data_IF_355961481336
#
_entry.id   IF_355961481336
#
_cell.length_a   1.000
_cell.length_b   1.000
_cell.length_c   1.000
_cell.angle_alpha   90.00
_cell.angle_beta   90.00
_cell.angle_gamma   90.00
#
_symmetry.space_group_name_H-M   'P 1'
#
loop_
_entity.id
_entity.type
_entity.pdbx_description
1 polymer ?
#
# COMPACT_ATOMS: atom_id res chain seq x y z
N UNK A 1 30.20 4.03 -17.85
CA UNK A 1 29.42 4.79 -17.07
C UNK A 1 27.65 3.70 -17.20
N UNK A 2 27.58 3.95 -15.71
CA UNK A 2 26.52 2.22 -15.90
C UNK A 2 25.73 2.99 -15.54
N UNK A 3 24.64 3.55 -16.09
CA UNK A 3 23.50 3.92 -15.80
C UNK A 3 22.29 3.45 -16.70
N UNK A 4 22.20 2.65 -17.64
CA UNK A 4 21.38 2.02 -18.30
C UNK A 4 20.05 0.97 -16.99
N UNK A 5 19.04 0.92 -17.12
CA UNK A 5 18.10 0.77 -15.98
C UNK A 5 17.80 1.63 -15.01
N UNK A 6 17.33 2.37 -15.21
CA UNK A 6 16.63 3.28 -14.46
C UNK A 6 15.00 2.54 -14.70
N UNK A 7 15.00 1.49 -13.73
CA UNK A 7 13.44 0.61 -14.11
C UNK A 7 12.35 1.47 -14.24
N UNK A 8 11.49 1.89 -15.03
CA UNK A 8 10.41 1.76 -15.53
C UNK A 8 9.37 2.58 -13.95
N UNK A 9 9.70 3.39 -13.58
CA UNK A 9 9.19 4.42 -11.98
C UNK A 9 8.30 5.08 -12.17
N UNK A 10 7.90 5.42 -14.17
CA UNK A 10 6.95 6.60 -14.45
C UNK A 10 5.98 6.03 -15.03
N UNK A 11 5.72 4.64 -15.43
CA UNK A 11 4.48 3.87 -16.14
C UNK A 11 3.43 3.58 -15.40
N UNK A 12 3.30 4.07 -14.08
CA UNK A 12 2.05 4.18 -13.70
C UNK A 12 1.25 5.27 -13.10
N UNK A 13 1.51 5.94 -13.50
CA UNK A 13 0.69 7.31 -13.15
C UNK A 13 -0.40 7.74 -13.98
N UNK A 14 -0.93 6.50 -14.94
CA UNK A 14 -2.18 6.04 -15.61
C UNK A 14 -2.72 4.92 -15.48
N UNK A 15 -3.09 4.22 -15.06
CA UNK A 15 -4.12 2.87 -14.27
C UNK A 15 -5.38 3.69 -13.71
N UNK A 16 -6.00 5.15 -13.83
CA UNK A 16 -7.19 5.13 -13.55
C UNK A 16 -7.71 4.97 -12.23
N UNK A 17 -8.89 5.05 -11.93
CA UNK A 17 -9.34 4.57 -11.12
C UNK A 17 -8.83 2.80 -10.47
N UNK A 18 -8.14 2.34 -9.50
CA UNK A 18 -7.73 1.20 -9.40
C UNK A 18 -8.00 0.55 -8.04
N UNK A 19 -8.03 -0.38 -7.51
CA UNK A 19 -8.26 -0.59 -5.88
C UNK A 19 -7.25 -0.59 -5.28
N UNK A 20 -7.55 0.32 -3.42
CA UNK A 20 -6.13 -0.19 -3.01
C UNK A 20 -6.68 -0.43 -1.67
N UNK A 21 -5.35 -0.71 -0.66
CA UNK A 21 -6.28 -1.19 0.55
C UNK A 21 -5.22 0.20 1.11
N UNK A 22 -5.94 0.75 2.26
CA UNK A 22 -5.15 1.54 3.02
C UNK A 22 -5.01 0.95 4.83
N UNK A 23 -3.92 0.39 4.55
CA UNK A 23 -3.60 -0.56 6.35
C UNK A 23 -2.86 0.65 7.14
N UNK A 24 -3.25 1.12 8.31
CA UNK A 24 -2.83 1.70 9.01
C UNK A 24 -2.38 0.65 10.40
N UNK A 25 -1.08 1.01 10.47
CA UNK A 25 -0.91 0.41 12.02
C UNK A 25 -0.46 1.68 12.98
N UNK A 26 -0.95 1.16 14.64
CA UNK A 26 -0.77 1.61 15.84
C UNK A 26 0.83 1.37 16.21
N UNK A 27 1.71 1.91 16.41
CA UNK A 27 2.88 2.02 17.12
C UNK A 27 3.70 0.93 16.54
N UNK A 28 4.38 1.85 15.55
CA UNK A 28 4.58 2.79 15.02
C UNK A 28 3.52 3.37 14.10
N UNK A 29 3.05 4.75 13.78
CA UNK A 29 1.78 5.06 13.08
C UNK A 29 2.32 5.00 11.80
N UNK A 30 1.97 4.19 10.87
CA UNK A 30 2.20 4.01 9.48
C UNK A 30 0.99 3.89 8.64
N UNK A 31 0.94 4.50 7.58
CA UNK A 31 -0.22 3.64 6.50
C UNK A 31 0.74 3.89 5.33
N UNK A 32 0.18 1.91 4.98
CA UNK A 32 0.51 1.42 3.99
C UNK A 32 -0.50 1.38 3.02
N UNK A 33 -0.47 2.27 1.71
CA UNK A 33 -1.11 1.55 0.59
C UNK A 33 -0.48 0.26 -0.19
N UNK A 34 -1.27 -0.70 -0.38
CA UNK A 34 -1.80 -1.80 -0.88
C UNK A 34 -2.39 -2.13 -2.04
N UNK A 35 -1.91 -2.14 -3.57
CA UNK A 35 -2.35 -1.95 -4.63
C UNK A 35 -1.48 -1.63 -5.60
N UNK A 36 -1.87 -1.48 -7.04
CA UNK A 36 -2.84 -1.32 -7.43
C UNK A 36 -3.63 -2.86 -7.83
N UNK A 37 -5.14 -2.56 -7.87
CA UNK A 37 -5.75 -4.18 -8.24
C UNK A 37 -7.20 -3.70 -9.04
N UNK A 38 -7.07 -4.22 -9.93
CA UNK A 38 -8.28 -3.97 -10.92
C UNK A 38 -9.45 -4.75 -10.65
N UNK A 39 -9.74 -5.87 -9.67
CA UNK A 39 -10.63 -6.33 -8.98
C UNK A 39 -10.62 -6.61 -7.80
N UNK A 40 -11.92 -5.81 -6.89
CA UNK A 40 -11.62 -5.80 -5.41
C UNK A 40 -11.42 -7.60 -4.81
N UNK A 41 -11.71 -8.32 -5.39
CA UNK A 41 -11.71 -9.30 -4.17
C UNK A 41 -10.01 -10.28 -5.14
N UNK A 42 -9.03 -9.66 -5.72
CA UNK A 42 -8.02 -10.26 -5.80
C UNK A 42 -7.28 -9.45 -4.82
N UNK A 43 -7.46 -7.84 -4.55
CA UNK A 43 -7.03 -7.55 -3.65
C UNK A 43 -7.44 -7.87 -2.13
N UNK A 44 -8.42 -8.26 -1.61
CA UNK A 44 -9.60 -8.83 -0.64
C UNK A 44 -8.53 -9.92 -0.01
N UNK A 45 -8.03 -10.98 -1.39
CA UNK A 45 -7.16 -12.13 -0.97
C UNK A 45 -5.51 -12.14 -0.81
N UNK A 46 -5.35 -11.41 -1.22
CA UNK A 46 -3.76 -10.79 -1.26
C UNK A 46 -3.47 -9.85 -0.14
N UNK A 47 -4.66 -9.00 0.27
CA UNK A 47 -4.51 -8.07 1.28
C UNK A 47 -4.33 -9.14 3.05
N UNK A 48 -5.16 -10.58 2.86
CA UNK A 48 -5.19 -10.88 4.33
C UNK A 48 -3.75 -11.51 4.29
N UNK A 49 -3.02 -12.05 3.21
CA UNK A 49 -1.70 -12.33 3.56
C UNK A 49 -1.17 -11.09 3.78
N UNK A 50 -0.76 -10.06 3.13
CA UNK A 50 0.04 -9.15 3.89
C UNK A 50 -0.43 -8.42 5.29
N UNK A 51 -1.64 -8.54 5.41
CA UNK A 51 -1.94 -8.45 6.85
C UNK A 51 -1.81 -9.12 7.75
N UNK A 52 -1.46 -10.46 7.19
CA UNK A 52 -1.37 -11.83 8.52
C UNK A 52 0.40 -11.34 8.34
N UNK A 53 1.06 -10.77 7.50
CA UNK A 53 2.86 -10.78 7.78
C UNK A 53 2.63 -9.40 8.94
N UNK A 54 1.68 -8.40 8.62
CA UNK A 54 1.82 -7.11 9.74
C UNK A 54 1.92 -7.48 10.87
N UNK A 55 0.53 -8.77 11.08
CA UNK A 55 0.39 -8.83 12.75
C UNK A 55 1.34 -9.85 13.02
N UNK A 56 2.35 -10.17 12.46
CA UNK A 56 3.16 -11.32 13.05
C UNK A 56 4.19 -10.47 13.80
N UNK A 57 4.14 -8.87 13.12
CA UNK A 57 5.50 -8.00 13.76
C UNK A 57 4.92 -7.14 15.09
N UNK A 58 3.42 -7.59 15.67
CA UNK A 58 2.78 -6.97 16.88
C UNK A 58 2.78 -5.69 16.85
N UNK A 59 2.24 -5.62 15.61
CA UNK A 59 2.05 -4.10 15.77
C UNK A 59 1.28 -3.55 16.87
N UNK A 60 0.73 -2.18 17.89
CA UNK A 60 0.12 -2.00 18.58
C UNK A 60 -0.88 -1.73 18.32
N UNK A 61 -1.39 -1.98 17.14
CA UNK A 61 -2.81 -2.33 16.31
C UNK A 61 -3.01 -2.12 14.69
N UNK A 62 -3.49 -2.61 14.08
CA UNK A 62 -4.00 -2.32 12.92
C UNK A 62 -5.53 -1.99 12.55
N UNK A 63 -5.63 -1.27 11.11
CA UNK A 63 -6.54 -1.33 11.06
C UNK A 63 -6.85 -1.03 9.57
N UNK A 64 -7.59 -1.24 8.57
CA UNK A 64 -7.42 -1.39 6.91
C UNK A 64 -8.95 -0.86 6.38
N UNK A 65 -8.54 -0.30 4.88
CA UNK A 65 -10.10 -0.29 4.29
C UNK A 65 -9.79 0.09 2.80
N UNK A 66 -10.48 -0.53 2.06
CA UNK A 66 -10.45 -0.90 0.86
C UNK A 66 -11.48 -0.11 0.10
N UNK A 67 -10.74 0.83 -0.68
CA UNK A 67 -11.50 2.29 -1.82
C UNK A 67 -11.05 1.89 -3.09
N UNK A 68 -11.84 2.27 -3.93
CA UNK A 68 -11.05 2.61 -5.05
C UNK A 68 -10.71 4.30 -5.40
N UNK A 69 -9.82 4.02 -5.63
CA UNK A 69 -8.68 5.74 -5.88
C UNK A 69 -7.85 5.68 -6.75
N UNK A 70 -7.29 6.93 -6.82
CA UNK A 70 -6.08 7.28 -7.78
C UNK A 70 -5.05 7.33 -6.82
N UNK A 71 -3.99 6.62 -6.85
CA UNK A 71 -3.24 6.78 -5.78
C UNK A 71 -2.03 6.67 -6.68
N UNK A 72 -0.59 7.78 -6.09
CA UNK A 72 0.42 8.08 -6.66
C UNK A 72 1.73 7.45 -5.67
N UNK A 73 2.96 6.99 -5.98
CA UNK A 73 4.48 7.32 -5.04
C UNK A 73 4.06 8.56 -3.93
N UNK A 74 4.50 8.95 -2.50
CA UNK A 74 4.74 8.05 -1.77
C UNK A 74 3.25 6.77 -1.72
N UNK A 75 3.83 5.21 -1.78
CA UNK A 75 2.90 4.48 -1.25
C UNK A 75 3.28 4.17 0.47
N UNK A 76 4.02 4.75 0.95
CA UNK A 76 4.08 4.78 3.13
C UNK A 76 4.10 6.37 3.02
N UNK A 77 3.01 6.49 3.62
CA UNK A 77 3.10 7.77 4.86
C UNK A 77 3.09 7.57 6.32
N UNK A 78 4.27 7.68 6.53
CA UNK A 78 4.76 7.59 8.04
C UNK A 78 4.55 8.50 8.38
N UNK A 79 3.99 8.58 9.86
CA UNK A 79 3.02 9.82 10.94
C UNK A 79 3.99 9.64 11.59
N UNK A 80 4.84 11.02 11.61
CA UNK A 80 5.88 11.54 12.70
C UNK A 80 4.62 12.14 13.46
N UNK A 81 4.79 11.69 15.04
CA UNK A 81 4.70 12.18 16.08
C UNK A 81 5.34 13.63 16.22
N UNK A 82 4.14 14.26 16.46
CA UNK A 82 4.68 15.84 16.12
C UNK A 82 4.40 16.42 17.76
#
# INVERSE_FOLDING_TARGET
MDALIRPLRSLANGLGMAWWARVETHDPNVIYWFGPFMRRQELEVELEHFLADLQAEAPGGLSHEILRTHRGEPLTDVQEPG
#
